data_IF_082094919330
#
_entry.id   IF_082094919330
#
_cell.length_a   1.000
_cell.length_b   1.000
_cell.length_c   1.000
_cell.angle_alpha   90.00
_cell.angle_beta   90.00
_cell.angle_gamma   90.00
#
_symmetry.space_group_name_H-M   'P 1'
#
loop_
_entity.id
_entity.type
_entity.pdbx_description
1 polymer ?
#
# COMPACT_ATOMS: atom_id res chain seq x y z
N UNK A 1 33.83 7.54 4.37
CA UNK A 1 32.41 6.67 4.34
C UNK A 1 30.96 7.12 4.18
N UNK A 2 30.57 6.89 3.17
CA UNK A 2 29.50 7.83 3.25
C UNK A 2 28.31 6.57 3.46
N UNK A 3 27.48 7.13 4.61
CA UNK A 3 26.32 6.87 4.84
C UNK A 3 25.26 6.26 4.14
N UNK A 4 24.90 4.77 3.93
CA UNK A 4 24.17 4.27 3.37
C UNK A 4 22.91 4.21 3.95
N UNK A 5 22.38 4.75 4.64
CA UNK A 5 20.87 4.15 5.24
C UNK A 5 19.67 4.25 4.54
N UNK A 6 19.82 5.01 3.55
CA UNK A 6 18.72 5.60 2.84
C UNK A 6 18.06 4.57 1.49
N UNK A 7 18.98 3.94 1.21
CA UNK A 7 18.60 3.57 -0.46
C UNK A 7 17.16 2.67 -0.21
N UNK A 8 17.60 1.48 1.37
CA UNK A 8 16.16 0.91 0.96
C UNK A 8 14.77 1.29 1.68
N UNK A 9 14.95 2.47 1.99
CA UNK A 9 13.39 3.51 2.13
C UNK A 9 12.81 4.38 0.76
N UNK A 10 14.00 4.76 0.42
CA UNK A 10 14.15 5.25 -1.60
C UNK A 10 13.08 4.04 -2.16
N UNK A 11 13.64 2.54 -2.36
CA UNK A 11 13.30 1.76 -2.76
C UNK A 11 12.17 1.40 -2.41
N UNK A 12 11.71 1.24 -1.20
CA UNK A 12 10.07 1.30 -0.62
C UNK A 12 9.40 1.89 -1.21
N UNK A 13 9.81 3.34 -0.84
CA UNK A 13 8.75 4.28 -1.42
C UNK A 13 8.59 4.41 -2.57
N UNK A 14 10.00 3.84 -3.92
CA UNK A 14 9.56 3.86 -4.69
C UNK A 14 8.17 2.76 -5.58
N UNK A 15 8.57 1.43 -4.51
CA UNK A 15 7.33 0.78 -4.74
C UNK A 15 6.14 1.00 -4.56
N UNK A 16 5.86 1.90 -3.42
CA UNK A 16 4.65 2.51 -2.83
C UNK A 16 4.17 3.54 -4.04
N UNK A 17 4.70 4.54 -4.04
CA UNK A 17 3.98 5.65 -5.22
C UNK A 17 3.34 4.34 -6.71
N UNK A 18 4.53 3.72 -7.21
CA UNK A 18 3.92 2.69 -8.59
C UNK A 18 2.88 2.17 -8.01
N UNK A 19 2.56 1.82 -6.70
CA UNK A 19 1.51 1.04 -6.44
C UNK A 19 0.29 1.75 -6.44
N UNK A 20 0.52 2.95 -5.76
CA UNK A 20 -0.59 3.82 -5.98
C UNK A 20 -0.86 4.37 -7.05
N UNK A 21 0.22 4.73 -8.20
CA UNK A 21 -0.38 5.23 -9.56
C UNK A 21 -0.91 3.89 -10.17
N UNK A 22 -0.55 2.57 -9.99
CA UNK A 22 -0.91 1.21 -10.78
C UNK A 22 -2.40 1.82 -11.45
N UNK A 23 -2.91 1.80 -12.66
CA UNK A 23 -4.38 1.78 -12.98
C UNK A 23 -5.04 0.94 -13.15
N UNK A 24 -4.39 -0.27 -13.04
CA UNK A 24 -4.81 -2.15 -13.30
C UNK A 24 -4.51 -3.06 -12.11
N UNK A 25 -5.45 -3.78 -11.99
CA UNK A 25 -4.91 -4.57 -10.75
C UNK A 25 -3.73 -6.06 -11.58
N UNK A 26 -3.20 -5.85 -12.60
CA UNK A 26 -2.25 -6.73 -12.91
C UNK A 26 -1.02 -6.07 -12.89
N UNK A 27 -1.58 -4.75 -13.05
CA UNK A 27 -0.07 -4.16 -12.54
C UNK A 27 0.35 -3.77 -10.98
N UNK A 28 -1.05 -3.69 -10.04
CA UNK A 28 -0.64 -3.85 -8.33
C UNK A 28 0.23 -4.73 -8.55
N UNK A 29 -0.30 -6.24 -9.20
CA UNK A 29 0.19 -7.38 -8.63
C UNK A 29 1.63 -7.66 -9.14
N UNK A 30 2.12 -6.82 -10.13
CA UNK A 30 3.51 -6.73 -10.88
C UNK A 30 4.27 -6.40 -10.01
N UNK A 31 3.80 -5.13 -9.22
CA UNK A 31 4.60 -4.15 -8.44
C UNK A 31 4.92 -5.19 -6.62
N UNK A 32 3.82 -5.54 -6.42
CA UNK A 32 3.61 -6.49 -5.54
C UNK A 32 4.87 -7.76 -5.44
N UNK A 33 4.92 -8.25 -6.91
CA UNK A 33 5.60 -9.61 -6.72
C UNK A 33 6.79 -8.78 -7.39
N UNK A 34 7.60 -8.03 -7.84
CA UNK A 34 8.85 -7.23 -7.77
C UNK A 34 9.66 -6.31 -6.60
N UNK A 35 8.37 -5.95 -5.46
CA UNK A 35 8.73 -6.00 -3.95
C UNK A 35 8.97 -7.28 -2.93
N UNK A 36 8.30 -8.30 -3.53
CA UNK A 36 8.50 -9.51 -2.52
C UNK A 36 10.23 -9.95 -3.39
N UNK A 37 10.39 -10.05 -4.50
CA UNK A 37 11.57 -10.05 -5.08
C UNK A 37 12.64 -9.27 -4.35
N UNK A 38 12.46 -7.79 -4.11
CA UNK A 38 14.06 -6.83 -3.62
C UNK A 38 13.56 -7.19 -2.38
N UNK A 39 12.55 -7.23 -1.64
CA UNK A 39 12.75 -7.82 -0.09
C UNK A 39 13.37 -9.37 0.42
N UNK A 40 13.84 -10.10 -0.72
CA UNK A 40 14.52 -11.61 -0.42
C UNK A 40 16.18 -11.10 -0.62
N UNK A 41 16.57 -9.63 -1.46
CA UNK A 41 17.87 -9.41 -1.70
C UNK A 41 18.22 -8.58 -0.83
N UNK A 42 17.82 -8.76 0.67
CA UNK A 42 18.28 -7.60 1.68
C UNK A 42 18.52 -8.52 2.81
N UNK A 43 18.97 -8.28 3.57
CA UNK A 43 19.36 -8.60 5.45
C UNK A 43 18.18 -8.15 6.21
N UNK A 44 17.78 -9.09 6.79
CA UNK A 44 17.20 -8.92 7.99
C UNK A 44 16.46 -7.22 8.71
N UNK A 45 17.86 -6.97 8.88
CA UNK A 45 17.17 -5.58 9.37
C UNK A 45 16.85 -4.50 8.42
N UNK A 46 17.42 -4.44 7.53
CA UNK A 46 16.81 -4.17 5.95
C UNK A 46 14.94 -4.31 5.55
N UNK A 47 15.21 -5.37 5.54
CA UNK A 47 13.53 -6.00 5.51
C UNK A 47 12.43 -5.32 6.01
N UNK A 48 13.05 -5.33 7.64
CA UNK A 48 12.43 -4.84 8.64
C UNK A 48 11.80 -3.62 8.42
N UNK A 49 12.81 -2.65 8.47
CA UNK A 49 13.04 -1.51 8.12
C UNK A 49 11.99 -1.29 6.58
N UNK A 50 12.19 -1.97 5.30
CA UNK A 50 11.33 -1.40 3.91
C UNK A 50 9.98 -2.39 4.16
N UNK A 51 9.66 -2.82 5.64
CA UNK A 51 8.52 -3.35 6.14
C UNK A 51 7.48 -2.69 6.63
N UNK A 52 8.13 -1.50 7.77
CA UNK A 52 7.70 -0.52 7.93
C UNK A 52 7.46 0.57 7.28
N UNK A 53 7.90 0.91 6.28
CA UNK A 53 7.30 1.85 5.83
C UNK A 53 6.41 1.63 4.76
N UNK A 54 5.87 0.02 4.58
CA UNK A 54 4.62 -0.59 3.73
C UNK A 54 3.86 -0.61 5.06
N UNK A 55 3.98 -1.18 5.99
CA UNK A 55 2.72 -1.30 6.64
C UNK A 55 2.04 0.17 7.14
N UNK A 56 2.72 1.49 7.53
CA UNK A 56 2.31 1.88 7.65
C UNK A 56 1.00 2.89 7.19
N UNK A 57 1.69 2.26 5.63
CA UNK A 57 0.31 2.29 4.62
C UNK A 57 0.01 2.04 4.53
N UNK A 58 -0.26 0.62 4.62
CA UNK A 58 -1.27 -0.17 4.63
C UNK A 58 -2.43 -0.05 5.95
N UNK A 59 -1.61 0.45 6.97
CA UNK A 59 -3.39 0.78 7.85
C UNK A 59 -3.98 2.08 7.37
N UNK A 60 -3.31 3.02 6.59
CA UNK A 60 -3.58 4.38 6.15
C UNK A 60 -4.83 3.52 5.03
N UNK A 61 -4.19 2.84 4.22
CA UNK A 61 -5.24 2.84 3.34
C UNK A 61 -6.23 1.66 3.43
N UNK A 62 -6.07 0.15 4.76
CA UNK A 62 -7.49 -0.45 6.13
C UNK A 62 -8.03 0.80 6.01
N UNK A 63 -8.12 1.93 6.88
CA UNK A 63 -8.94 3.15 7.40
C UNK A 63 -9.57 3.90 6.28
N UNK A 64 -8.71 3.86 4.54
CA UNK A 64 -9.43 4.58 4.23
C UNK A 64 -10.36 3.32 3.48
N UNK A 65 -10.75 2.73 3.25
CA UNK A 65 -10.90 1.11 3.07
C UNK A 65 -12.28 1.22 3.77
N UNK A 66 -12.73 1.44 5.19
CA UNK A 66 -13.31 1.22 6.26
C UNK A 66 -14.32 2.61 6.25
N UNK A 67 -13.44 4.05 5.55
CA UNK A 67 -14.39 5.05 5.35
C UNK A 67 -15.12 4.50 3.94
N UNK A 68 -14.83 4.36 3.51
CA UNK A 68 -15.40 4.26 2.34
C UNK A 68 -16.59 3.04 2.36
N UNK A 69 -16.23 2.37 3.32
CA UNK A 69 -17.40 0.68 3.50
C UNK A 69 -18.79 1.74 3.96
N UNK A 70 -18.08 2.77 4.96
CA UNK A 70 -19.10 3.55 5.76
C UNK A 70 -20.04 3.99 4.92
N UNK A 71 -19.31 4.86 4.04
CA UNK A 71 -20.04 5.62 3.03
C UNK A 71 -20.94 4.65 2.19
N UNK A 72 -20.28 3.91 1.77
CA UNK A 72 -21.51 3.00 0.73
C UNK A 72 -22.52 2.78 1.70
N UNK A 73 -22.79 1.76 2.95
CA UNK A 73 -23.52 1.66 3.70
C UNK A 73 -24.40 2.59 3.90
N UNK A 74 -23.96 4.04 4.23
CA UNK A 74 -24.94 4.98 4.12
C UNK A 74 -25.74 5.41 2.85
N UNK A 75 -24.91 5.35 1.81
CA UNK A 75 -25.65 5.56 0.61
C UNK A 75 -26.43 4.44 0.23
N UNK A 76 -26.71 3.70 0.63
CA UNK A 76 -27.48 2.71 0.26
C UNK A 76 -28.61 2.40 1.38
N UNK A 77 -28.56 2.67 2.51
CA UNK A 77 -29.53 2.85 3.37
C UNK A 77 -30.42 4.37 2.57
N UNK A 78 -29.68 5.80 2.17
CA UNK A 78 -30.48 6.56 1.70
C UNK A 78 -30.95 5.89 0.26
N UNK A 79 -30.87 5.35 -0.55
CA UNK A 79 -31.21 4.52 -1.73
C UNK A 79 -32.78 3.68 -1.40
N UNK A 80 -32.25 3.44 -0.23
CA UNK A 80 -33.35 2.17 -0.20
C UNK A 80 -34.46 3.29 0.56
N UNK A 81 -34.61 4.14 1.57
CA UNK A 81 -35.50 4.95 1.73
C UNK A 81 -35.67 5.72 0.70
N UNK A 82 -35.13 6.23 -0.54
CA UNK A 82 -35.85 6.92 -1.67
C UNK A 82 -36.35 5.93 -2.84
N UNK A 83 -36.13 5.06 -2.75
CA UNK A 83 -37.23 3.79 -3.43
C UNK A 83 -38.27 3.46 -2.63
N UNK A 84 -37.98 3.46 -1.24
CA UNK A 84 -39.46 2.81 -0.46
C UNK A 84 -40.68 3.67 -0.71
#
# INVERSE_FOLDING_TARGET
MMNKPNVVMERANEFLNRFEQASSLEERETIAAEYRQFLTTLNDADRDKARTIMSGQWEAIGQEMNSLQQQLAAFRQQYDHAVA
#
